data_IF_289563264047
#
_entry.id   IF_289563264047
#
_cell.length_a   1.000
_cell.length_b   1.000
_cell.length_c   1.000
_cell.angle_alpha   90.00
_cell.angle_beta   90.00
_cell.angle_gamma   90.00
#
_symmetry.space_group_name_H-M   'P 1'
#
loop_
_entity.id
_entity.type
_entity.pdbx_description
1 polymer ?
#
# COMPACT_ATOMS: atom_id res chain seq x y z
N UNK A 1 -13.42 72.76 -3.73
CA UNK A 1 -12.33 72.00 -4.37
C UNK A 1 -11.53 71.58 -2.37
N UNK A 2 -11.93 70.14 -2.06
CA UNK A 2 -10.90 69.77 -1.74
C UNK A 2 -11.05 68.26 -1.21
N UNK A 3 -10.01 67.51 -1.79
CA UNK A 3 -10.63 66.11 -2.08
C UNK A 3 -10.42 64.94 -1.27
N UNK A 4 -11.28 64.09 -0.94
CA UNK A 4 -11.12 63.03 0.28
C UNK A 4 -9.71 61.65 0.54
N UNK A 5 -9.77 61.60 1.53
CA UNK A 5 -8.67 60.56 1.81
C UNK A 5 -9.40 58.96 2.33
N UNK A 6 -9.79 58.10 1.43
CA UNK A 6 -9.81 56.79 1.97
C UNK A 6 -8.60 56.58 2.84
N UNK A 7 -8.91 55.70 4.05
CA UNK A 7 -8.02 54.83 4.90
C UNK A 7 -8.07 53.24 4.51
N UNK A 8 -6.66 53.22 3.48
CA UNK A 8 -6.92 51.82 3.21
C UNK A 8 -6.20 50.77 4.47
N UNK A 9 -6.67 49.94 5.06
CA UNK A 9 -6.66 49.10 6.07
C UNK A 9 -5.78 48.04 5.05
N UNK A 10 -4.33 48.03 5.12
CA UNK A 10 -3.36 47.10 4.49
C UNK A 10 -3.51 45.85 5.55
N UNK A 11 -4.27 44.96 5.57
CA UNK A 11 -4.08 44.08 5.70
C UNK A 11 -3.02 42.91 5.19
N UNK A 12 -1.97 42.99 5.66
CA UNK A 12 -0.77 41.85 5.41
C UNK A 12 -1.53 40.37 5.70
N UNK A 13 -1.86 39.95 4.58
CA UNK A 13 -2.30 38.42 4.49
C UNK A 13 -0.41 37.96 4.65
N UNK A 14 -0.21 37.56 5.68
CA UNK A 14 0.93 36.58 5.48
C UNK A 14 0.79 35.44 4.63
N UNK A 15 1.36 34.79 4.01
CA UNK A 15 1.17 33.65 2.56
C UNK A 15 2.35 32.74 3.52
N UNK A 16 1.90 32.02 4.60
CA UNK A 16 2.61 31.09 5.24
C UNK A 16 2.56 29.83 4.21
N UNK A 17 4.19 29.83 3.77
CA UNK A 17 4.40 29.06 2.73
C UNK A 17 4.33 27.86 3.90
N UNK A 18 3.61 27.28 4.49
CA UNK A 18 4.22 25.74 4.96
C UNK A 18 4.75 25.08 3.50
N UNK A 19 5.99 25.30 3.68
CA UNK A 19 6.81 24.01 2.82
C UNK A 19 6.49 22.87 3.70
N UNK A 20 5.29 22.10 3.07
CA UNK A 20 5.06 20.29 3.64
C UNK A 20 6.41 19.56 3.02
N UNK A 21 6.85 19.71 4.56
CA UNK A 21 8.26 18.72 4.34
C UNK A 21 7.91 17.61 4.56
N UNK A 22 8.06 16.68 3.37
CA UNK A 22 7.41 15.44 3.84
C UNK A 22 8.39 14.52 4.67
N UNK A 23 8.35 13.74 5.52
CA UNK A 23 9.16 12.95 6.82
C UNK A 23 9.99 11.83 5.62
N UNK A 24 10.89 11.62 6.08
CA UNK A 24 11.98 10.37 5.33
C UNK A 24 11.02 9.02 5.72
N UNK A 25 11.16 7.88 5.21
CA UNK A 25 10.77 6.40 5.32
C UNK A 25 11.23 6.21 6.86
N UNK A 26 12.26 6.37 7.07
CA UNK A 26 12.83 5.89 8.17
C UNK A 26 12.20 6.87 9.64
N UNK A 27 12.10 7.73 9.28
CA UNK A 27 11.68 8.74 10.32
C UNK A 27 9.44 8.64 10.33
N UNK A 28 9.06 8.08 9.20
CA UNK A 28 7.40 8.19 9.51
C UNK A 28 6.79 6.87 10.35
N UNK A 29 5.90 7.88 12.02
CA UNK A 29 5.20 6.84 12.24
C UNK A 29 4.58 5.52 11.39
N UNK A 30 3.50 6.15 10.37
CA UNK A 30 2.92 4.84 9.40
C UNK A 30 4.16 3.69 9.30
N UNK A 31 5.06 4.10 9.18
CA UNK A 31 6.28 3.36 8.40
C UNK A 31 6.68 2.42 9.73
N UNK A 32 6.97 2.87 10.59
CA UNK A 32 7.19 2.29 12.13
C UNK A 32 6.19 1.31 12.10
N UNK A 33 5.12 1.80 12.20
CA UNK A 33 3.78 1.03 12.70
C UNK A 33 3.66 -0.12 12.10
N UNK A 34 3.61 -0.18 10.34
CA UNK A 34 3.81 -1.14 9.47
C UNK A 34 4.90 -2.06 9.91
N UNK A 35 5.94 -1.76 9.98
CA UNK A 35 6.88 -2.23 10.06
C UNK A 35 7.13 -3.33 11.51
N UNK A 36 6.64 -2.59 12.85
CA UNK A 36 6.19 -3.25 13.40
C UNK A 36 5.02 -4.58 13.65
N UNK A 37 3.58 -4.36 12.76
CA UNK A 37 2.99 -5.06 12.74
C UNK A 37 3.65 -6.79 11.89
N UNK A 38 4.68 -6.07 10.68
CA UNK A 38 5.29 -6.95 9.86
C UNK A 38 6.35 -8.25 10.89
N UNK A 39 6.89 -7.26 11.95
CA UNK A 39 8.17 -8.28 12.85
C UNK A 39 6.85 -9.21 13.60
N UNK A 40 6.48 -8.62 14.25
CA UNK A 40 5.18 -9.54 15.00
C UNK A 40 4.52 -10.48 14.23
N UNK A 41 4.12 -10.13 12.98
CA UNK A 41 3.75 -11.47 12.35
C UNK A 41 4.66 -12.31 11.41
N UNK A 42 6.23 -12.06 11.56
CA UNK A 42 7.22 -12.55 11.30
C UNK A 42 7.36 -14.06 12.61
N UNK A 43 7.58 -13.16 13.91
CA UNK A 43 7.83 -13.80 14.94
C UNK A 43 6.71 -14.59 15.39
N UNK A 44 5.71 -15.34 14.86
CA UNK A 44 4.84 -15.94 14.86
C UNK A 44 5.43 -17.61 15.87
N UNK A 45 5.14 -17.64 17.10
CA UNK A 45 5.31 -18.11 18.28
C UNK A 45 4.33 -18.27 19.32
N UNK A 46 3.33 -17.84 18.48
CA UNK A 46 1.86 -18.30 19.10
C UNK A 46 0.82 -16.97 19.86
N UNK A 47 1.46 -15.79 20.48
CA UNK A 47 0.93 -15.01 21.51
C UNK A 47 0.27 -13.90 20.45
N UNK A 48 0.57 -13.48 19.24
CA UNK A 48 -0.21 -12.38 18.67
C UNK A 48 -0.16 -12.47 17.25
N UNK A 49 -1.19 -12.70 16.71
CA UNK A 49 -1.19 -12.57 15.13
C UNK A 49 -2.18 -11.01 15.36
N UNK A 50 -1.03 -10.61 14.24
CA UNK A 50 -1.66 -9.24 13.75
C UNK A 50 -2.93 -9.44 13.11
N UNK A 51 -3.91 -8.74 12.70
CA UNK A 51 -5.25 -8.97 12.24
C UNK A 51 -4.57 -8.47 10.67
N UNK A 52 -4.47 -9.54 9.47
CA UNK A 52 -4.14 -9.18 7.98
C UNK A 52 -5.01 -8.02 7.73
N UNK A 53 -5.98 -7.37 8.01
CA UNK A 53 -7.10 -6.24 7.61
C UNK A 53 -6.02 -5.13 8.18
N UNK A 54 -5.02 -5.20 9.37
CA UNK A 54 -4.62 -4.11 10.11
C UNK A 54 -3.01 -3.77 9.32
N UNK A 55 -2.86 -5.57 8.94
CA UNK A 55 -1.43 -4.67 8.46
C UNK A 55 -1.04 -4.56 7.34
N UNK A 56 -2.53 -4.52 6.20
CA UNK A 56 -3.01 -4.18 4.42
C UNK A 56 -3.00 -2.60 4.86
N UNK A 57 -4.13 -2.38 5.85
CA UNK A 57 -4.34 -1.05 6.50
C UNK A 57 -3.09 -0.19 6.67
N UNK A 58 -2.41 -0.79 7.20
CA UNK A 58 -1.43 -0.30 7.78
C UNK A 58 -0.11 0.30 6.52
N UNK A 59 -0.11 -0.95 5.72
CA UNK A 59 0.81 -0.72 4.26
C UNK A 59 -0.01 0.55 3.88
N UNK A 60 -1.33 0.29 3.61
CA UNK A 60 -1.98 1.19 2.40
C UNK A 60 -1.58 2.82 2.87
N UNK A 61 -1.34 3.26 4.12
CA UNK A 61 -1.06 4.86 4.61
C UNK A 61 0.00 4.54 4.18
N UNK A 62 0.87 3.76 4.21
CA UNK A 62 2.96 4.17 3.72
C UNK A 62 2.61 4.19 2.45
N UNK A 63 1.59 3.40 1.41
CA UNK A 63 1.75 3.74 0.43
C UNK A 63 1.38 5.20 -0.31
N UNK A 64 0.19 5.09 0.40
CA UNK A 64 -0.59 6.33 0.19
C UNK A 64 0.66 7.88 0.96
N UNK A 65 0.91 7.42 2.07
CA UNK A 65 1.90 8.21 2.06
C UNK A 65 3.05 8.87 0.95
N UNK A 66 3.55 8.02 0.29
CA UNK A 66 4.79 7.77 -0.35
C UNK A 66 4.16 8.58 -1.63
N UNK A 67 2.63 8.26 -2.16
CA UNK A 67 2.22 8.58 -3.26
C UNK A 67 1.80 10.27 -3.42
N UNK A 68 1.12 10.32 -2.01
CA UNK A 68 1.48 11.96 -1.84
C UNK A 68 1.94 13.14 -1.46
N UNK A 69 3.49 12.27 -1.78
CA UNK A 69 4.64 12.93 -0.71
C UNK A 69 5.10 13.32 0.00
N UNK A 70 3.74 12.60 0.92
CA UNK A 70 4.21 12.76 2.58
C UNK A 70 5.52 12.38 3.31
N UNK A 71 5.90 11.03 2.33
CA UNK A 71 6.72 10.20 3.04
C UNK A 71 8.06 10.28 1.72
N UNK A 72 8.99 10.16 1.76
CA UNK A 72 10.07 10.15 0.76
C UNK A 72 10.57 8.72 1.43
N UNK A 73 10.78 8.20 0.29
CA UNK A 73 11.91 6.83 -0.23
C UNK A 73 13.36 7.45 -0.61
N UNK A 74 14.06 6.93 -0.14
CA UNK A 74 15.65 6.80 -0.58
C UNK A 74 15.92 6.12 -1.73
N UNK A 75 14.83 5.05 -1.71
CA UNK A 75 15.33 4.13 -3.14
C UNK A 75 15.17 4.67 -4.18
N UNK A 76 16.08 4.72 -4.93
CA UNK A 76 15.38 4.89 -6.88
C UNK A 76 16.05 4.20 -7.31
N UNK A 77 14.88 3.34 -8.19
CA UNK A 77 15.23 2.75 -8.67
C UNK A 77 16.49 2.80 -10.46
N UNK A 78 17.36 1.79 -10.23
CA UNK A 78 18.57 2.05 -11.55
C UNK A 78 17.87 2.89 -12.83
N UNK A 79 16.80 1.86 -13.20
CA UNK A 79 16.37 2.52 -14.55
C UNK A 79 14.59 2.86 -14.19
N UNK A 80 13.97 3.36 -15.07
CA UNK A 80 12.61 3.60 -15.36
C UNK A 80 12.05 2.47 -16.42
N UNK A 81 13.03 1.57 -16.77
CA UNK A 81 12.15 0.53 -17.74
C UNK A 81 12.11 -0.71 -17.08
N UNK A 82 12.82 -0.52 -15.71
CA UNK A 82 13.19 -2.12 -15.68
C UNK A 82 13.06 -2.55 -14.10
N UNK A 83 12.05 -3.29 -13.77
CA UNK A 83 11.74 -3.91 -12.62
C UNK A 83 13.17 -4.11 -11.68
N UNK A 84 13.59 -4.07 -10.59
CA UNK A 84 14.62 -4.57 -10.14
C UNK A 84 14.21 -4.32 -8.76
N UNK A 85 14.58 -5.20 -7.88
CA UNK A 85 14.27 -5.65 -6.06
C UNK A 85 16.00 -6.00 -6.34
N UNK A 86 16.18 -5.02 -4.75
CA UNK A 86 18.15 -5.24 -3.98
C UNK A 86 17.08 -7.05 -3.40
N UNK A 87 18.34 -7.21 -3.34
CA UNK A 87 18.30 -8.64 -2.27
C UNK A 87 18.15 -8.32 -1.16
N UNK A 88 17.60 -9.85 -0.52
CA UNK A 88 16.48 -9.26 1.12
C UNK A 88 17.55 -8.65 1.93
N UNK A 89 18.84 -8.87 2.12
CA UNK A 89 19.74 -8.03 2.97
C UNK A 89 20.13 -6.78 2.94
N UNK A 90 19.88 -6.61 1.56
CA UNK A 90 20.11 -4.99 0.79
C UNK A 90 18.83 -4.03 2.01
N UNK A 91 19.78 -3.20 2.55
CA UNK A 91 18.89 -1.80 3.72
C UNK A 91 18.07 -0.85 2.99
N UNK A 92 18.09 -0.74 1.04
CA UNK A 92 16.72 -0.59 0.54
C UNK A 92 15.95 -1.64 -0.17
N UNK A 93 15.98 -2.90 0.40
CA UNK A 93 15.16 -4.04 -0.08
C UNK A 93 13.60 -3.62 0.21
N UNK A 94 13.24 -2.98 1.45
CA UNK A 94 12.10 -2.74 2.15
C UNK A 94 11.58 -1.17 1.35
N UNK A 95 12.64 -0.44 1.09
CA UNK A 95 11.73 0.58 -0.02
C UNK A 95 11.87 0.41 -1.22
N UNK A 96 12.37 -0.29 -1.97
CA UNK A 96 12.52 -0.98 -3.06
C UNK A 96 10.85 -1.46 -2.92
N UNK A 97 10.20 -1.89 -2.55
CA UNK A 97 9.25 -2.95 -2.10
C UNK A 97 8.05 -1.89 -1.94
N UNK A 98 8.10 -0.75 -1.19
CA UNK A 98 7.09 -0.12 -1.31
C UNK A 98 7.05 0.76 -2.23
N UNK A 99 8.15 1.33 -2.97
CA UNK A 99 8.10 1.92 -4.39
C UNK A 99 7.50 1.51 -5.22
N UNK A 100 7.55 -0.35 -5.46
CA UNK A 100 7.48 -0.60 -6.68
C UNK A 100 5.78 -1.37 -6.48
N UNK A 101 5.27 -1.49 -5.20
CA UNK A 101 3.60 -1.42 -4.92
C UNK A 101 2.96 -0.03 -5.20
N UNK A 102 4.13 1.01 -4.92
CA UNK A 102 3.02 2.04 -5.32
C UNK A 102 2.66 2.53 -6.48
N UNK A 103 3.93 2.08 -7.02
CA UNK A 103 3.82 2.43 -8.50
C UNK A 103 2.97 1.63 -9.47
N UNK A 104 2.92 0.35 -8.97
CA UNK A 104 2.31 -0.47 -9.61
C UNK A 104 0.89 -1.46 -9.06
N UNK A 105 0.20 -0.09 -8.05
CA UNK A 105 -0.74 0.00 -7.15
C UNK A 105 -1.06 -1.26 -7.01
N UNK A 106 -0.65 -2.43 -6.42
CA UNK A 106 -0.55 -3.65 -5.43
C UNK A 106 -0.06 -3.61 -4.22
N UNK A 107 -0.35 -4.82 -3.62
CA UNK A 107 -0.45 -5.71 -2.85
C UNK A 107 1.64 -5.76 -2.58
N UNK A 108 1.57 -6.08 -1.49
CA UNK A 108 3.02 -6.54 -1.08
C UNK A 108 3.28 -8.20 -1.75
N UNK A 109 2.07 -9.07 -1.46
CA UNK A 109 2.02 -10.39 -1.53
C UNK A 109 2.02 -10.32 -3.23
N UNK A 110 1.28 -9.88 -3.74
CA UNK A 110 1.10 -9.88 -5.46
C UNK A 110 2.97 -9.59 -6.10
N UNK A 111 3.17 -8.53 -5.68
CA UNK A 111 4.23 -7.58 -5.53
C UNK A 111 5.63 -9.25 -5.53
N UNK A 112 5.78 -9.85 -4.47
CA UNK A 112 6.55 -10.99 -4.26
C UNK A 112 6.18 -11.87 -5.01
N UNK A 113 4.79 -12.11 -5.39
CA UNK A 113 4.33 -13.54 -6.65
C UNK A 113 4.86 -13.24 -7.95
N UNK A 114 5.18 -11.62 -7.89
CA UNK A 114 5.26 -11.41 -9.45
C UNK A 114 6.97 -11.33 -9.18
N UNK A 115 7.32 -10.73 -8.59
CA UNK A 115 9.16 -11.11 -8.68
C UNK A 115 9.36 -12.69 -8.11
N UNK A 116 8.91 -13.38 -7.76
CA UNK A 116 8.88 -15.05 -7.84
C UNK A 116 8.47 -15.12 -9.35
N UNK A 117 7.82 -15.09 -10.22
CA UNK A 117 7.78 -15.40 -10.94
C UNK A 117 8.25 -14.87 -12.41
N UNK A 118 8.90 -13.83 -12.43
CA UNK A 118 9.92 -13.35 -13.21
C UNK A 118 11.73 -13.30 -12.93
N UNK A 119 11.60 -13.16 -11.66
CA UNK A 119 12.90 -13.50 -11.26
C UNK A 119 13.56 -12.08 -10.38
N UNK A 120 14.40 -11.43 -10.44
CA UNK A 120 15.48 -10.49 -9.89
C UNK A 120 15.72 -9.32 -10.22
N UNK A 121 14.82 -9.46 -11.89
CA UNK A 121 14.91 -8.35 -12.57
C UNK A 121 14.04 -8.58 -14.10
N UNK A 122 13.10 -7.65 -14.40
CA UNK A 122 12.61 -7.81 -15.74
C UNK A 122 12.09 -6.42 -16.21
N UNK A 123 12.09 -6.42 -17.48
CA UNK A 123 10.90 -5.65 -18.45
C UNK A 123 9.92 -4.85 -17.60
N UNK A 124 9.34 -3.51 -17.62
CA UNK A 124 8.48 -3.22 -16.53
C UNK A 124 7.04 -3.39 -16.97
N UNK A 125 7.08 -4.08 -18.54
CA UNK A 125 6.08 -4.55 -19.43
C UNK A 125 5.37 -5.52 -18.45
N UNK A 126 6.18 -7.05 -18.70
CA UNK A 126 6.04 -8.09 -18.44
C UNK A 126 5.32 -8.36 -16.65
N UNK A 127 6.34 -7.21 -16.16
CA UNK A 127 5.69 -6.45 -14.56
C UNK A 127 4.45 -6.70 -14.64
N UNK A 128 3.70 -5.60 -15.62
CA UNK A 128 2.13 -4.81 -15.40
C UNK A 128 1.43 -5.99 -16.26
N UNK A 129 1.87 -6.86 -16.58
CA UNK A 129 1.04 -8.05 -17.36
C UNK A 129 1.23 -9.51 -16.26
N UNK A 130 2.05 -9.54 -15.60
CA UNK A 130 1.56 -10.57 -14.59
C UNK A 130 0.93 -9.82 -12.88
N UNK A 131 1.46 -8.79 -12.83
CA UNK A 131 0.83 -8.20 -11.75
C UNK A 131 -0.87 -7.52 -11.88
N UNK A 132 -1.07 -7.47 -13.10
CA UNK A 132 -2.68 -7.33 -13.90
C UNK A 132 -3.18 -9.24 -13.81
N UNK A 133 -3.11 -10.19 -14.57
CA UNK A 133 -2.80 -11.87 -13.97
C UNK A 133 -3.10 -11.53 -12.69
N UNK A 134 -2.41 -11.89 -11.79
CA UNK A 134 -2.37 -12.09 -10.41
C UNK A 134 -3.50 -11.49 -9.44
N UNK A 135 -3.87 -9.63 -10.14
CA UNK A 135 -4.71 -9.49 -8.94
C UNK A 135 -6.02 -10.00 -9.88
N UNK A 136 -5.84 -10.47 -11.03
CA UNK A 136 -6.99 -10.83 -11.55
C UNK A 136 -7.70 -12.49 -10.80
N UNK A 137 -6.95 -13.08 -10.61
CA UNK A 137 -6.92 -14.59 -9.64
C UNK A 137 -7.02 -14.25 -8.07
N UNK A 138 -6.18 -13.61 -7.66
CA UNK A 138 -6.90 -12.93 -6.56
C UNK A 138 -8.25 -12.80 -6.01
N UNK A 139 -9.01 -11.73 -6.83
CA UNK A 139 -9.60 -11.12 -6.79
C UNK A 139 -10.92 -12.37 -7.30
N UNK A 140 -10.44 -13.42 -8.33
CA UNK A 140 -11.52 -14.76 -8.21
C UNK A 140 -11.63 -15.23 -7.28
N UNK A 141 -10.36 -15.77 -6.77
CA UNK A 141 -9.78 -17.05 -5.52
C UNK A 141 -10.86 -16.41 -4.08
N UNK A 142 -10.94 -14.61 -3.93
CA UNK A 142 -12.06 -14.15 -2.61
C UNK A 142 -13.65 -14.52 -3.04
N UNK A 143 -13.69 -14.38 -4.69
CA UNK A 143 -15.59 -14.65 -4.95
C UNK A 143 -15.60 -16.02 -4.44
N UNK A 144 -15.04 -16.80 -5.02
CA UNK A 144 -15.33 -18.04 -4.73
C UNK A 144 -15.33 -18.31 -3.56
N UNK A 145 -14.14 -17.91 -2.83
CA UNK A 145 -14.50 -18.22 -1.18
C UNK A 145 -15.52 -17.72 -0.13
N UNK A 146 -15.99 -16.83 -1.21
CA UNK A 146 -17.22 -15.79 -0.31
C UNK A 146 -18.50 -17.01 -0.96
N UNK A 147 -18.65 -17.52 -2.15
CA UNK A 147 -19.72 -17.97 -2.68
C UNK A 147 -19.96 -19.57 -1.95
N UNK A 148 -18.75 -20.38 -1.37
CA UNK A 148 -18.86 -21.53 -1.14
C UNK A 148 -19.24 -21.50 0.71
N UNK A 149 -18.97 -20.13 0.97
CA UNK A 149 -19.45 -20.17 2.11
C UNK A 149 -20.42 -19.85 2.85
N UNK A 150 -21.25 -19.22 1.41
CA UNK A 150 -23.08 -18.91 1.34
C UNK A 150 -23.89 -20.17 1.24
N UNK A 151 -23.15 -20.75 0.41
CA UNK A 151 -23.64 -22.23 -0.06
C UNK A 151 -23.91 -23.15 1.30
N UNK A 152 -22.60 -23.55 1.89
CA UNK A 152 -22.98 -24.17 3.22
C UNK A 152 -23.26 -23.60 4.42
N UNK A 153 -23.88 -21.71 4.64
CA UNK A 153 -25.07 -22.26 5.52
C UNK A 153 -26.65 -21.69 4.86
N UNK A 154 -26.94 -22.64 4.26
CA UNK A 154 -28.45 -22.61 4.28
C UNK A 154 -28.96 -23.39 5.37
N UNK A 155 -29.93 -23.60 6.10
CA UNK A 155 -29.92 -24.44 7.17
C UNK A 155 -30.86 -25.40 6.14
N UNK A 156 -30.92 -26.63 6.03
CA UNK A 156 -31.22 -27.67 5.15
C UNK A 156 -33.31 -27.80 5.86
N UNK A 157 -33.98 -26.67 5.32
CA UNK A 157 -35.55 -26.41 5.58
C UNK A 157 -35.71 -27.91 5.17
N UNK A 158 -36.28 -29.18 5.88
CA UNK A 158 -36.46 -30.10 5.61
C UNK A 158 -37.80 -30.29 5.39
N UNK A 159 -38.54 -30.19 4.38
CA UNK A 159 -40.03 -30.53 4.26
C UNK A 159 -40.98 -31.24 5.10
N UNK A 160 -41.21 -31.05 6.48
CA UNK A 160 -42.54 -31.68 7.12
C UNK A 160 -43.34 -32.20 5.98
N UNK A 161 -43.54 -33.63 6.15
CA UNK A 161 -45.15 -33.91 5.48
C UNK A 161 -46.04 -33.60 5.73
N UNK A 162 -47.09 -33.16 5.29
CA UNK A 162 -48.53 -32.78 6.09
C UNK A 162 -49.50 -34.38 6.11
N UNK A 163 -49.68 -34.59 7.09
CA UNK A 163 -50.47 -35.83 7.81
C UNK A 163 -51.45 -35.09 7.37
#
# INVERSE_FOLDING_TARGET
>A
MNYTRPSTRTTHFAKANHKDHGTTFKSSQNVRHWLVLRALDAHRAGEYVSDSKEMEHAFGLVVDGVRSGKIKLAYKPPTLLTFALPGREDPMHLQAMVYWCTQMNCSLEILADAHCSLGSKAPLKDLFEIIARLKREHFANLRWKKTVLKETMTPATVPMPLL
#
